data_IF_779850742117
#
_entry.id   IF_779850742117
#
_cell.length_a   1.000
_cell.length_b   1.000
_cell.length_c   1.000
_cell.angle_alpha   90.00
_cell.angle_beta   90.00
_cell.angle_gamma   90.00
#
_symmetry.space_group_name_H-M   'P 1'
#
loop_
_entity.id
_entity.type
_entity.pdbx_description
1 polymer ?
#
# COMPACT_ATOMS: atom_id res chain seq x y z
N UNK A 1 -2.56 16.14 -11.97
CA UNK A 1 -2.97 15.02 -10.94
C UNK A 1 -3.41 13.98 -11.60
N UNK A 2 -3.11 12.89 -11.41
CA UNK A 2 -3.23 11.58 -11.74
C UNK A 2 -4.25 11.01 -11.52
N UNK A 3 -4.98 10.09 -12.56
CA UNK A 3 -5.95 9.48 -12.86
C UNK A 3 -5.77 8.25 -13.24
N UNK A 4 -6.62 7.36 -12.12
CA UNK A 4 -5.89 5.90 -11.84
C UNK A 4 -7.32 4.89 -13.17
N UNK A 5 -7.96 5.55 -13.31
CA UNK A 5 -8.57 4.72 -14.23
C UNK A 5 -8.13 4.37 -15.38
N UNK A 6 -7.29 4.86 -15.90
CA UNK A 6 -6.66 4.21 -17.65
C UNK A 6 -5.53 3.44 -17.55
N UNK A 7 -5.59 3.13 -16.32
CA UNK A 7 -4.71 1.52 -16.14
C UNK A 7 -5.58 0.11 -16.10
N UNK A 8 -5.16 -0.49 -16.57
CA UNK A 8 -5.88 -2.16 -16.64
C UNK A 8 -5.62 -2.07 -15.36
N UNK A 9 -6.28 -3.38 -14.69
CA UNK A 9 -6.55 -4.13 -12.94
C UNK A 9 -5.15 -4.76 -13.00
N UNK A 10 -4.37 -5.25 -14.25
CA UNK A 10 -3.15 -5.88 -13.71
C UNK A 10 -2.15 -4.59 -13.80
N UNK A 11 -1.83 -3.49 -14.72
CA UNK A 11 -1.18 -2.52 -14.25
C UNK A 11 -1.59 -1.82 -12.96
N UNK A 12 -2.74 -2.09 -12.45
CA UNK A 12 -2.65 -1.27 -10.99
C UNK A 12 -2.03 -2.16 -10.03
N UNK A 13 -2.28 -3.32 -10.12
CA UNK A 13 -1.36 -4.34 -9.23
C UNK A 13 -0.05 -4.04 -9.69
N UNK A 14 0.76 -4.04 -10.41
CA UNK A 14 2.10 -3.68 -10.82
C UNK A 14 2.28 -2.60 -10.30
N UNK A 15 1.64 -1.40 -10.04
CA UNK A 15 1.88 -0.42 -9.42
C UNK A 15 2.23 -0.42 -8.20
N UNK A 16 1.47 -1.40 -8.06
CA UNK A 16 1.67 -1.36 -5.93
C UNK A 16 2.24 -2.48 -5.83
N UNK A 17 2.71 -3.08 -6.59
CA UNK A 17 3.93 -3.98 -6.06
C UNK A 17 5.21 -2.92 -6.63
N UNK A 18 5.12 -2.22 -7.44
CA UNK A 18 6.47 -1.32 -7.54
C UNK A 18 6.31 -0.61 -6.19
N UNK A 19 5.48 0.23 -5.67
CA UNK A 19 5.39 0.94 -4.51
C UNK A 19 6.09 0.07 -3.39
N UNK A 20 5.93 -0.91 -3.09
CA UNK A 20 6.15 -2.10 -1.96
C UNK A 20 7.46 -1.90 -2.23
N UNK A 21 8.03 -2.34 -3.16
CA UNK A 21 9.69 -2.47 -3.51
C UNK A 21 10.29 -1.40 -3.20
N UNK A 22 9.81 -0.27 -3.81
CA UNK A 22 10.35 1.30 -3.66
C UNK A 22 10.29 1.32 -1.74
N UNK A 23 9.20 1.80 -0.79
CA UNK A 23 9.56 1.36 0.18
C UNK A 23 9.63 0.19 0.89
N UNK A 24 10.29 -0.95 0.22
CA UNK A 24 11.03 -1.77 1.15
C UNK A 24 12.76 -1.23 1.22
N UNK A 25 12.90 -0.91 -0.14
CA UNK A 25 14.40 -0.16 -0.11
C UNK A 25 14.55 0.30 0.87
N UNK A 26 13.77 1.84 0.84
CA UNK A 26 13.44 3.14 1.89
C UNK A 26 13.73 2.73 3.40
N UNK A 27 13.56 1.67 3.87
CA UNK A 27 12.94 0.70 4.98
C UNK A 27 14.18 0.29 5.29
N UNK A 28 15.26 -0.63 4.16
CA UNK A 28 15.86 -1.13 4.80
C UNK A 28 17.27 -0.43 4.42
N UNK A 29 17.35 0.42 3.09
CA UNK A 29 18.72 1.68 2.95
C UNK A 29 18.73 2.65 3.46
N UNK A 30 17.59 3.13 4.31
CA UNK A 30 17.64 4.59 4.02
C UNK A 30 18.11 5.94 3.09
N UNK A 31 17.90 5.62 1.88
CA UNK A 31 18.00 5.97 0.41
C UNK A 31 16.59 7.16 0.34
N UNK A 32 16.71 8.31 -0.51
CA UNK A 32 15.86 8.83 -0.25
C UNK A 32 14.50 8.33 -1.72
N UNK A 33 13.29 8.72 -1.82
CA UNK A 33 12.34 8.17 -2.75
C UNK A 33 12.68 8.55 -3.75
N UNK A 34 13.08 9.82 -4.52
CA UNK A 34 13.31 10.15 -5.70
C UNK A 34 14.84 9.56 -6.05
N UNK A 35 15.72 9.41 -5.36
CA UNK A 35 16.89 8.16 -5.63
C UNK A 35 16.40 6.57 -6.13
N UNK A 36 15.44 6.68 -4.92
CA UNK A 36 14.85 4.86 -5.45
C UNK A 36 14.08 4.23 -6.70
N UNK A 37 13.09 5.92 -7.13
CA UNK A 37 12.16 5.51 -8.16
C UNK A 37 13.16 5.44 -9.36
N UNK A 38 14.49 6.74 -9.34
CA UNK A 38 15.55 6.93 -10.47
C UNK A 38 16.21 5.57 -10.76
N UNK A 39 16.70 4.63 -9.69
CA UNK A 39 17.29 3.28 -9.66
C UNK A 39 16.42 2.45 -10.24
N UNK A 40 15.18 2.24 -10.09
CA UNK A 40 14.46 1.78 -10.96
C UNK A 40 13.85 2.23 -12.22
N UNK A 41 14.35 3.09 -12.54
CA UNK A 41 14.01 3.34 -13.77
C UNK A 41 15.05 3.11 -14.61
N UNK A 42 15.51 2.25 -14.70
CA UNK A 42 16.76 1.76 -15.70
C UNK A 42 16.36 2.14 -17.19
N UNK A 43 15.16 1.75 -17.38
CA UNK A 43 14.69 1.96 -18.96
C UNK A 43 13.99 3.15 -19.32
N UNK A 44 14.69 4.16 -20.50
CA UNK A 44 14.15 5.79 -20.15
C UNK A 44 12.29 5.60 -20.44
N UNK A 45 11.82 4.56 -21.04
CA UNK A 45 10.46 4.83 -20.94
C UNK A 45 9.59 5.09 -20.09
N UNK A 46 9.90 4.22 -18.83
CA UNK A 46 9.61 4.31 -17.63
C UNK A 46 8.85 5.16 -16.92
N UNK A 47 9.41 6.29 -17.05
CA UNK A 47 9.42 7.93 -16.26
C UNK A 47 7.84 8.18 -16.94
N UNK A 48 7.25 8.07 -17.90
CA UNK A 48 6.60 8.75 -18.19
C UNK A 48 5.31 7.39 -18.40
N UNK A 49 5.54 6.05 -17.66
CA UNK A 49 4.62 5.20 -17.58
C UNK A 49 3.44 6.12 -16.22
N UNK A 50 2.41 5.72 -16.73
CA UNK A 50 1.20 5.87 -15.72
C UNK A 50 1.60 5.05 -14.50
N UNK A 51 1.51 3.54 -14.51
CA UNK A 51 2.28 2.54 -13.68
C UNK A 51 3.18 3.19 -12.88
N UNK A 52 4.02 3.99 -12.89
CA UNK A 52 5.36 4.31 -11.92
C UNK A 52 4.76 5.81 -11.26
N UNK A 53 4.08 6.51 -12.14
CA UNK A 53 3.13 7.81 -11.26
C UNK A 53 1.94 7.26 -10.41
N UNK A 54 1.31 5.91 -10.11
CA UNK A 54 0.53 5.96 -9.82
C UNK A 54 1.41 5.26 -8.24
N UNK A 55 2.62 4.14 -8.67
CA UNK A 55 3.64 3.92 -7.62
C UNK A 55 4.00 5.35 -6.51
N UNK A 56 4.74 6.05 -7.58
CA UNK A 56 4.90 7.06 -7.15
C UNK A 56 4.04 8.18 -5.86
N UNK A 57 2.46 7.78 -6.45
CA UNK A 57 1.33 8.96 -5.77
C UNK A 57 1.02 7.71 -4.53
N UNK A 58 1.51 6.47 -4.34
CA UNK A 58 1.09 5.59 -3.46
C UNK A 58 1.96 5.92 -2.39
N UNK A 59 3.60 6.19 -2.82
CA UNK A 59 4.53 6.28 -1.45
C UNK A 59 4.35 7.21 -0.83
N UNK A 60 4.09 8.58 -1.80
CA UNK A 60 4.02 9.74 -1.26
C UNK A 60 3.15 10.04 -0.21
N UNK A 61 1.58 9.47 -0.48
CA UNK A 61 0.60 9.04 0.59
C UNK A 61 1.05 8.33 1.97
N UNK A 62 1.93 7.35 1.54
CA UNK A 62 2.26 6.06 2.74
C UNK A 62 3.08 7.04 3.49
N UNK A 63 4.02 7.93 2.96
CA UNK A 63 4.82 8.62 3.69
C UNK A 63 4.65 9.92 4.52
N UNK A 64 3.68 10.51 4.09
CA UNK A 64 2.66 11.91 4.60
C UNK A 64 2.22 11.46 5.88
N UNK A 65 1.25 10.20 6.08
CA UNK A 65 0.50 9.10 6.59
C UNK A 65 0.63 8.05 7.66
N UNK A 66 2.50 8.20 7.67
CA UNK A 66 2.74 7.12 8.20
C UNK A 66 2.60 6.67 9.50
N UNK A 67 2.49 8.51 10.81
CA UNK A 67 2.42 8.07 12.17
C UNK A 67 0.77 7.61 12.02
N UNK A 68 -0.07 8.42 11.24
CA UNK A 68 -1.77 7.65 12.02
C UNK A 68 -1.56 5.99 11.07
N UNK A 69 -1.16 5.71 10.36
CA UNK A 69 -1.89 4.51 9.80
C UNK A 69 -1.16 3.40 10.60
N UNK A 70 0.51 3.78 11.09
CA UNK A 70 0.78 3.02 12.33
C UNK A 70 0.09 3.02 13.44
N UNK A 71 -0.61 4.13 13.64
CA UNK A 71 -1.23 4.17 14.94
C UNK A 71 -2.56 3.09 14.64
N UNK A 72 -3.52 3.08 13.70
CA UNK A 72 -4.63 2.59 13.16
C UNK A 72 -3.64 0.69 13.12
N UNK A 73 -2.74 0.34 12.98
CA UNK A 73 -2.61 -1.13 13.19
C UNK A 73 -2.48 -1.24 13.86
N UNK A 74 -1.61 -0.43 15.25
CA UNK A 74 -1.17 -0.94 16.74
C UNK A 74 -2.58 -1.26 17.37
N UNK A 75 -3.82 -0.39 17.13
CA UNK A 75 -4.65 -0.50 17.68
C UNK A 75 -5.05 -1.64 17.58
N UNK A 76 -5.57 -2.30 16.13
CA UNK A 76 -5.82 -3.51 15.67
C UNK A 76 -5.25 -4.48 15.36
N UNK A 77 -4.07 -4.61 15.78
CA UNK A 77 -2.75 -5.81 16.23
C UNK A 77 -2.97 -6.16 17.63
N UNK A 78 -4.42 -6.85 17.88
CA UNK A 78 -4.39 -7.03 19.14
C UNK A 78 -3.51 -7.75 20.28
N UNK A 79 -3.17 -9.12 19.79
CA UNK A 79 -2.18 -10.05 20.40
C UNK A 79 -0.59 -9.83 19.84
N UNK A 80 -0.55 -8.89 18.92
CA UNK A 80 0.56 -9.02 18.29
C UNK A 80 1.03 -7.37 18.57
N UNK A 81 2.70 -7.29 19.22
CA UNK A 81 2.78 -6.01 19.52
C UNK A 81 3.29 -5.49 18.13
N UNK A 82 3.39 -4.90 17.49
CA UNK A 82 3.35 -3.60 16.60
C UNK A 82 4.90 -3.89 15.85
N UNK A 83 6.32 -4.02 16.97
CA UNK A 83 8.01 -4.25 16.61
C UNK A 83 7.67 -5.79 16.11
N UNK A 84 6.50 -6.75 16.11
CA UNK A 84 6.75 -8.16 15.85
C UNK A 84 6.15 -8.73 14.99
N UNK A 85 5.34 -7.30 14.06
CA UNK A 85 4.43 -7.81 12.73
C UNK A 85 6.31 -7.45 11.79
N UNK A 86 6.42 -8.88 10.92
CA UNK A 86 7.32 -8.52 10.08
C UNK A 86 7.33 -6.92 9.48
N UNK A 87 8.50 -7.17 8.79
CA UNK A 87 8.86 -5.80 7.71
C UNK A 87 7.75 -5.51 6.69
N UNK A 88 8.37 -6.93 5.94
CA UNK A 88 7.03 -7.02 5.05
C UNK A 88 5.40 -6.72 5.06
N UNK A 89 5.11 -7.59 6.18
CA UNK A 89 3.65 -7.55 6.46
C UNK A 89 3.06 -5.76 6.87
N UNK A 90 4.12 -5.19 7.73
CA UNK A 90 4.02 -3.75 7.86
C UNK A 90 3.78 -2.63 6.32
N UNK A 91 4.77 -2.88 5.72
CA UNK A 91 4.69 -2.21 4.56
C UNK A 91 4.05 -2.47 4.12
N UNK A 92 3.22 -3.40 3.66
CA UNK A 92 2.01 -3.89 3.24
C UNK A 92 1.10 -3.41 3.35
N UNK A 93 0.71 -3.08 4.51
CA UNK A 93 -0.35 -2.56 6.08
C UNK A 93 -0.83 -1.63 5.25
N UNK A 94 0.56 -0.69 5.57
CA UNK A 94 0.55 0.40 5.15
C UNK A 94 0.24 0.91 4.28
N UNK A 95 0.65 0.61 3.38
CA UNK A 95 0.42 0.59 1.46
C UNK A 95 -1.23 0.30 1.32
N UNK A 96 -1.45 -0.62 1.47
CA UNK A 96 -2.95 -0.95 1.81
C UNK A 96 -3.59 0.22 2.24
N UNK A 97 -3.89 0.52 3.20
CA UNK A 97 -4.40 0.90 4.35
C UNK A 97 -4.61 2.59 3.58
N UNK A 98 -2.92 3.01 3.37
CA UNK A 98 -3.33 4.59 3.01
C UNK A 98 -4.00 4.92 1.58
N UNK A 99 -3.89 3.73 0.59
CA UNK A 99 -4.71 3.50 -0.68
C UNK A 99 -6.25 3.67 -0.24
N UNK A 100 -6.53 2.61 0.81
CA UNK A 100 -8.37 2.44 1.41
C UNK A 100 -8.56 3.41 1.76
N UNK A 101 -7.71 4.66 2.30
CA UNK A 101 -8.24 5.97 3.68
C UNK A 101 -8.32 7.27 2.68
N UNK A 102 -7.15 7.31 1.53
CA UNK A 102 -6.37 8.53 1.29
C UNK A 102 -6.63 8.43 -0.71
N UNK A 103 -7.69 7.55 -0.80
CA UNK A 103 -6.97 7.07 -2.49
C UNK A 103 -9.05 6.97 -3.28
N UNK A 104 -9.66 7.98 -3.00
CA UNK A 104 -11.10 7.98 -3.56
C UNK A 104 -11.08 7.34 -5.17
N UNK A 105 -10.18 7.29 -5.62
CA UNK A 105 -10.67 6.49 -6.62
C UNK A 105 -10.41 5.20 -6.84
N UNK A 106 -9.98 4.22 -5.54
CA UNK A 106 -10.25 3.39 -5.48
C UNK A 106 -11.22 3.10 -4.81
N UNK A 107 -12.63 1.59 -4.62
CA UNK A 107 -12.87 1.30 -3.83
C UNK A 107 -12.10 0.46 -2.77
N UNK A 108 -13.06 0.90 -1.58
CA UNK A 108 -11.99 0.37 -0.28
C UNK A 108 -11.93 -1.57 -0.27
N UNK A 109 -12.83 -1.72 -0.62
CA UNK A 109 -12.67 -3.47 -1.02
C UNK A 109 -11.62 -3.73 -2.20
N UNK A 110 -11.76 -3.00 -3.00
CA UNK A 110 -10.22 -3.66 -3.81
C UNK A 110 -8.72 -3.53 -3.12
N UNK A 111 -8.74 -2.72 -2.24
CA UNK A 111 -7.41 -2.56 -1.72
C UNK A 111 -7.05 -3.45 -0.53
N UNK A 112 -8.43 -3.99 0.11
CA UNK A 112 -8.14 -5.43 1.19
C UNK A 112 -7.87 -6.45 0.12
N UNK A 113 -8.34 -6.69 -0.92
CA UNK A 113 -8.43 -7.99 -1.81
C UNK A 113 -6.62 -7.71 -2.11
N UNK A 114 -6.53 -6.96 -3.21
CA UNK A 114 -5.29 -6.38 -3.72
C UNK A 114 -3.93 -6.64 -2.02
N UNK A 115 -4.74 -5.96 -1.29
CA UNK A 115 -3.03 -6.23 -0.15
C UNK A 115 -3.02 -7.74 0.41
N UNK A 116 -4.32 -8.19 0.09
CA UNK A 116 -4.30 -10.04 0.47
C UNK A 116 -3.61 -10.62 -1.08
N UNK A 117 -3.80 -9.85 -1.81
CA UNK A 117 -2.72 -11.02 -3.02
C UNK A 117 -1.63 -10.59 -3.10
N UNK A 118 -1.07 -9.38 -2.62
CA UNK A 118 0.20 -9.18 -2.51
C UNK A 118 0.66 -9.86 -1.52
N UNK A 119 0.26 -9.84 -0.47
CA UNK A 119 0.57 -10.70 1.09
C UNK A 119 0.91 -12.41 0.38
N UNK A 120 0.02 -12.78 0.10
CA UNK A 120 0.22 -14.19 -0.73
C UNK A 120 1.49 -14.90 -1.95
N UNK A 121 1.84 -13.58 -2.51
CA UNK A 121 2.77 -13.45 -3.30
C UNK A 121 4.35 -13.05 -2.52
N UNK A 122 4.29 -12.09 -1.78
CA UNK A 122 5.54 -12.34 -0.94
C UNK A 122 5.76 -12.09 0.28
N UNK A 123 4.70 -12.69 0.84
CA UNK A 123 4.91 -13.12 2.47
C UNK A 123 4.27 -14.31 2.80
N UNK A 124 3.69 -14.75 3.90
CA UNK A 124 3.22 -16.47 4.25
C UNK A 124 2.01 -16.61 3.90
N UNK A 125 1.12 -17.29 3.95
CA UNK A 125 0.23 -17.93 4.37
C UNK A 125 -0.33 -17.03 5.19
N UNK A 126 -0.27 -17.21 6.42
CA UNK A 126 -0.81 -16.81 7.60
C UNK A 126 -0.88 -15.03 7.69
N UNK A 127 0.17 -14.64 6.67
CA UNK A 127 0.03 -13.03 6.33
C UNK A 127 -1.12 -12.71 6.21
N UNK A 128 -1.08 -12.84 4.77
CA UNK A 128 -2.32 -12.99 4.45
C UNK A 128 -4.23 -12.83 5.23
N UNK A 129 -3.82 -13.85 5.83
CA UNK A 129 -5.94 -14.09 7.00
C UNK A 129 -5.44 -12.62 8.00
N UNK A 130 -3.77 -12.13 8.17
CA UNK A 130 -3.43 -11.27 9.73
C UNK A 130 -3.82 -10.00 8.96
N UNK A 131 -3.23 -9.75 7.65
CA UNK A 131 -3.34 -8.70 6.67
C UNK A 131 -4.64 -8.27 6.21
N UNK A 132 -5.88 -9.37 5.94
CA UNK A 132 -7.13 -8.96 5.60
C UNK A 132 -7.58 -8.79 7.05
N UNK A 133 -7.66 -9.35 8.38
CA UNK A 133 -8.28 -9.06 9.26
C UNK A 133 -7.96 -7.94 9.75
N UNK A 134 -6.42 -7.18 9.80
CA UNK A 134 -7.03 -5.83 10.19
C UNK A 134 -7.42 -4.73 9.27
N UNK A 135 -7.38 -5.26 7.63
CA UNK A 135 -7.95 -4.09 6.89
C UNK A 135 -9.35 -3.89 7.04
N UNK A 136 -10.04 -5.50 7.59
CA UNK A 136 -11.25 -5.84 7.61
C UNK A 136 -11.74 -4.83 9.11
N UNK A 137 -11.30 -4.70 9.85
CA UNK A 137 -11.07 -3.97 10.87
C UNK A 137 -11.36 -2.60 10.78
N UNK A 138 -10.43 -1.82 10.08
CA UNK A 138 -10.38 -0.21 9.97
C UNK A 138 -11.16 -0.35 8.36
N UNK A 139 -11.66 -0.98 7.74
CA UNK A 139 -12.58 -0.58 7.22
C UNK A 139 -14.17 -0.67 8.08
N UNK A 140 -14.07 -1.63 8.68
CA UNK A 140 -15.74 -1.76 9.03
C UNK A 140 -15.53 -0.47 10.33
N UNK A 141 -14.53 0.23 10.84
CA UNK A 141 -14.59 1.22 12.18
C UNK A 141 -14.48 2.79 11.85
N UNK A 142 -13.71 2.51 10.12
CA UNK A 142 -13.61 4.06 9.79
C UNK A 142 -14.19 4.68 8.33
N UNK A 143 -14.36 3.76 7.69
CA UNK A 143 -14.65 3.59 6.20
C UNK A 143 -15.49 2.86 5.52
N UNK A 144 -16.66 2.11 6.12
CA UNK A 144 -17.85 1.68 5.56
C UNK A 144 -18.61 2.73 6.09
N UNK A 145 -18.84 3.61 6.96
CA UNK A 145 -19.92 4.55 7.23
C UNK A 145 -19.47 5.85 6.14
N UNK A 146 -18.47 5.91 5.71
CA UNK A 146 -18.52 6.97 4.83
C UNK A 146 -18.12 6.80 3.61
N UNK A 147 -18.22 5.43 2.86
CA UNK A 147 -18.12 5.07 1.77
C UNK A 147 -19.37 5.30 0.71
N UNK A 148 -18.74 5.96 -0.61
CA UNK A 148 -19.17 6.89 -0.99
C UNK A 148 -20.38 5.81 -1.94
N UNK A 149 -22.05 6.67 -2.36
CA UNK A 149 -22.59 5.44 -3.26
C UNK A 149 -22.39 5.47 -4.62
N UNK A 150 -21.15 6.42 -5.05
CA UNK A 150 -20.83 6.54 -6.18
C UNK A 150 -20.05 5.31 -7.34
#
# INVERSE_FOLDING_TARGET
>A
RFIMHDLTPKQKRQARITALQVIYALELQGSNMDATFEHMLDTKDQSENDVFKYSRHLCALTSQNIDEIDELIKKRSKNWDFERITIMDRLILRLSLVEMMFEDSVPPKVSITEGVEIAKQFSTSDSSSFINGIMDAVYNDLVKGKEKAA
#
